data_IF_542430118572
#
_entry.id   IF_542430118572
#
_cell.length_a   1.000
_cell.length_b   1.000
_cell.length_c   1.000
_cell.angle_alpha   90.00
_cell.angle_beta   90.00
_cell.angle_gamma   90.00
#
_symmetry.space_group_name_H-M   'P 1'
#
loop_
_entity.id
_entity.type
_entity.pdbx_description
1 polymer ?
#
# COMPACT_ATOMS: atom_id res chain seq x y z
N UNK A 1 -3.11 24.06 26.30
CA UNK A 1 -2.02 24.68 25.64
C UNK A 1 -2.85 25.01 24.15
N UNK A 2 -2.84 25.74 23.84
CA UNK A 2 -3.68 26.50 22.33
C UNK A 2 -2.88 25.56 21.26
N UNK A 3 -3.02 24.33 20.55
CA UNK A 3 -2.18 23.56 19.36
C UNK A 3 -2.56 25.03 18.07
N UNK A 4 -1.45 25.82 18.04
CA UNK A 4 -1.47 26.66 16.91
C UNK A 4 -1.08 26.05 15.66
N UNK A 5 -1.42 25.13 15.10
CA UNK A 5 -0.91 24.56 13.80
C UNK A 5 -1.36 24.53 13.22
N UNK A 6 -0.89 24.76 11.45
CA UNK A 6 -1.44 24.48 10.43
C UNK A 6 -2.31 23.54 10.65
N UNK A 7 -3.68 24.16 9.47
CA UNK A 7 -4.49 23.02 9.44
C UNK A 7 -3.89 21.80 8.18
N UNK A 8 -4.62 20.79 8.11
CA UNK A 8 -4.00 19.37 7.48
C UNK A 8 -4.21 19.81 6.02
N UNK A 9 -5.43 20.77 5.38
CA UNK A 9 -5.26 21.48 3.93
C UNK A 9 -4.69 22.38 3.84
N UNK A 10 -3.56 23.24 4.45
CA UNK A 10 -2.50 24.23 4.02
C UNK A 10 -1.71 23.39 4.35
N UNK A 11 -1.33 22.66 5.05
CA UNK A 11 -0.07 21.48 4.86
C UNK A 11 -0.19 20.73 3.58
N UNK A 12 -1.04 19.94 3.53
CA UNK A 12 -1.56 19.25 1.90
C UNK A 12 -1.40 20.48 0.44
N UNK A 13 -1.72 21.57 0.99
CA UNK A 13 -1.72 22.97 -0.11
C UNK A 13 0.22 23.04 -0.52
N UNK A 14 0.71 22.71 0.84
CA UNK A 14 2.17 23.31 0.39
C UNK A 14 2.87 21.76 0.17
N UNK A 15 2.49 20.81 0.72
CA UNK A 15 3.04 19.85 -0.09
C UNK A 15 2.72 19.74 -1.59
N UNK A 16 1.61 19.95 -2.32
CA UNK A 16 1.22 20.40 -3.80
C UNK A 16 2.42 20.90 -4.44
N UNK A 17 2.92 22.36 -3.41
CA UNK A 17 3.32 23.36 -4.13
C UNK A 17 4.46 22.71 -4.64
N UNK A 18 5.32 21.76 -3.43
CA UNK A 18 6.74 21.47 -3.05
C UNK A 18 6.60 20.19 -4.10
N UNK A 19 5.77 19.31 -4.31
CA UNK A 19 5.78 17.93 -5.23
C UNK A 19 5.88 18.78 -6.51
N UNK A 20 5.49 19.47 -6.65
CA UNK A 20 5.30 20.30 -8.36
C UNK A 20 6.74 20.49 -8.87
N UNK A 21 7.64 21.02 -7.77
CA UNK A 21 8.52 21.95 -7.85
C UNK A 21 9.62 20.70 -9.28
N UNK A 22 10.41 21.10 -10.10
CA UNK A 22 11.07 20.68 -11.65
C UNK A 22 12.17 19.69 -10.49
N UNK A 23 11.83 18.19 -11.40
CA UNK A 23 13.03 17.83 -10.65
C UNK A 23 13.05 16.90 -9.33
N UNK A 24 11.43 17.39 -8.62
CA UNK A 24 11.17 16.31 -7.21
C UNK A 24 11.06 15.25 -7.42
N UNK A 25 11.16 14.45 -8.26
CA UNK A 25 11.56 12.58 -8.32
C UNK A 25 12.49 12.60 -7.94
N UNK A 26 13.68 13.23 -7.46
CA UNK A 26 15.11 12.50 -7.87
C UNK A 26 15.48 13.00 -5.97
N UNK A 27 14.24 14.44 -4.90
CA UNK A 27 14.05 13.83 -3.59
C UNK A 27 13.52 12.56 -3.17
N UNK A 28 12.27 12.21 -3.76
CA UNK A 28 11.19 11.10 -4.07
C UNK A 28 12.59 9.71 -3.46
N UNK A 29 13.19 9.55 -4.75
CA UNK A 29 14.33 8.70 -4.98
C UNK A 29 15.26 8.44 -3.71
N UNK A 30 15.63 9.61 -2.97
CA UNK A 30 16.62 9.69 -1.86
C UNK A 30 15.93 9.18 -1.00
N UNK A 31 14.73 10.00 -0.66
CA UNK A 31 14.04 9.54 0.82
C UNK A 31 13.65 7.72 0.38
N UNK A 32 12.85 7.46 -0.64
CA UNK A 32 12.59 5.71 -1.25
C UNK A 32 14.06 5.37 -0.42
N UNK A 33 15.48 5.33 -1.16
CA UNK A 33 16.34 4.76 -0.72
C UNK A 33 16.85 5.09 0.61
N UNK A 34 16.86 5.99 1.37
CA UNK A 34 16.78 6.19 2.88
C UNK A 34 15.98 5.51 3.63
N UNK A 35 14.63 5.43 3.26
CA UNK A 35 13.86 5.00 4.17
C UNK A 35 13.08 3.47 3.97
N UNK A 36 13.28 2.84 2.52
CA UNK A 36 12.88 1.71 2.14
C UNK A 36 13.82 0.55 2.16
N UNK A 37 14.99 1.39 1.56
CA UNK A 37 15.97 -0.22 1.36
C UNK A 37 16.61 -0.45 1.79
N UNK A 38 16.55 -0.86 3.32
CA UNK A 38 16.93 -1.35 4.62
C UNK A 38 17.96 -2.48 4.17
N UNK A 39 19.12 -2.08 3.66
CA UNK A 39 19.74 -3.63 3.17
C UNK A 39 20.60 -4.28 4.90
N UNK A 40 20.02 -5.58 4.96
CA UNK A 40 21.16 -6.00 6.21
C UNK A 40 22.44 -6.90 5.81
N UNK A 41 23.05 -6.60 6.33
CA UNK A 41 24.71 -8.23 6.40
C UNK A 41 24.53 -8.47 7.33
N UNK A 42 24.54 -10.16 7.59
CA UNK A 42 24.45 -11.07 7.99
C UNK A 42 23.20 -11.09 8.79
N UNK A 43 23.24 -11.56 10.10
CA UNK A 43 22.45 -11.20 11.32
C UNK A 43 22.23 -10.28 11.81
N UNK A 44 20.41 -10.31 12.05
CA UNK A 44 20.00 -9.47 13.10
C UNK A 44 20.64 -8.72 14.09
N UNK A 45 21.12 -7.38 14.31
CA UNK A 45 21.68 -6.60 15.14
C UNK A 45 20.38 -6.02 16.04
N UNK A 46 20.92 -4.76 16.93
CA UNK A 46 20.50 -3.74 17.56
C UNK A 46 20.04 -3.06 16.87
N UNK A 47 21.17 -2.28 16.53
CA UNK A 47 21.35 -1.46 15.55
C UNK A 47 20.65 -1.58 14.07
N UNK A 48 20.33 -2.85 13.53
CA UNK A 48 19.22 -3.03 12.72
C UNK A 48 17.89 -2.47 12.62
N UNK A 49 17.37 -3.43 14.31
CA UNK A 49 15.82 -2.53 14.38
C UNK A 49 15.97 -1.08 14.86
N UNK A 50 16.80 -0.37 15.26
CA UNK A 50 16.82 1.09 15.25
C UNK A 50 16.81 1.49 13.57
N UNK A 51 17.14 1.20 12.81
CA UNK A 51 16.93 1.61 11.42
C UNK A 51 15.59 1.18 10.81
N UNK A 52 14.94 0.10 11.57
CA UNK A 52 13.70 0.08 10.60
C UNK A 52 12.42 0.43 11.72
N UNK A 53 12.97 0.89 12.82
CA UNK A 53 11.95 2.06 14.06
C UNK A 53 12.42 3.46 14.16
N UNK A 54 12.86 3.68 13.61
CA UNK A 54 13.23 5.25 13.21
C UNK A 54 12.22 5.78 12.73
N UNK A 55 11.57 7.06 14.05
CA UNK A 55 10.38 7.61 13.83
C UNK A 55 10.70 8.90 12.67
N UNK A 56 12.30 9.35 12.74
CA UNK A 56 12.88 10.22 11.65
C UNK A 56 12.19 9.60 10.21
N UNK A 57 12.10 8.45 9.79
CA UNK A 57 11.72 7.50 8.66
C UNK A 57 10.28 7.65 7.84
N UNK A 58 10.13 8.37 6.56
CA UNK A 58 9.13 8.31 6.24
C UNK A 58 8.28 7.03 6.44
N UNK A 59 7.01 6.45 6.43
CA UNK A 59 6.71 5.31 6.20
C UNK A 59 5.92 5.72 4.49
N UNK A 60 5.33 4.52 4.26
CA UNK A 60 4.92 3.76 2.91
C UNK A 60 3.61 4.99 2.54
N UNK A 61 2.67 5.22 3.68
CA UNK A 61 1.71 6.00 3.53
C UNK A 61 2.17 7.22 2.80
N UNK A 62 2.94 7.71 3.71
CA UNK A 62 3.68 8.86 3.76
C UNK A 62 4.24 9.11 1.46
N UNK A 63 5.00 8.89 2.00
CA UNK A 63 5.55 7.90 0.61
C UNK A 63 4.85 8.09 -0.98
N UNK A 64 4.00 7.42 -0.76
CA UNK A 64 2.85 7.06 -1.58
C UNK A 64 1.67 8.07 -1.51
N UNK A 65 1.66 9.31 -0.89
CA UNK A 65 1.04 10.38 -0.61
C UNK A 65 1.92 11.43 -1.28
N UNK A 66 3.26 12.06 -1.30
CA UNK A 66 4.33 12.62 -1.92
C UNK A 66 4.20 11.81 -3.42
N UNK A 67 4.37 10.78 -3.67
CA UNK A 67 4.04 9.93 -4.82
C UNK A 67 2.89 10.71 -5.42
N UNK A 68 1.60 10.22 -5.17
CA UNK A 68 0.41 10.80 -5.47
C UNK A 68 -0.17 12.26 -5.65
N UNK A 69 0.73 13.47 -4.61
CA UNK A 69 0.75 14.56 -5.12
C UNK A 69 1.48 14.97 -6.36
N UNK A 70 2.94 14.27 -6.36
CA UNK A 70 4.09 14.90 -7.74
C UNK A 70 2.89 14.51 -9.03
N UNK A 71 2.31 13.26 -8.87
CA UNK A 71 1.61 13.08 -10.32
C UNK A 71 0.36 13.39 -10.72
N UNK A 72 -0.10 14.44 -9.70
CA UNK A 72 -0.95 15.74 -10.23
C UNK A 72 -0.56 16.28 -11.21
N UNK A 73 0.57 16.60 -11.61
CA UNK A 73 1.34 16.96 -12.90
C UNK A 73 2.23 16.18 -13.93
N UNK A 74 2.03 16.63 -15.07
CA UNK A 74 3.36 15.53 -15.80
C UNK A 74 4.53 15.42 -14.62
N UNK A 75 5.00 14.06 -15.26
CA UNK A 75 6.40 13.67 -14.77
C UNK A 75 7.37 14.46 -15.07
N UNK A 76 8.06 15.11 -14.21
CA UNK A 76 9.68 15.85 -14.42
C UNK A 76 10.99 15.07 -13.80
N UNK A 77 11.54 14.39 -14.92
CA UNK A 77 12.76 13.54 -14.87
C UNK A 77 14.06 15.09 -14.94
N UNK A 78 13.93 16.47 -15.16
CA UNK A 78 14.90 17.44 -15.22
C UNK A 78 15.78 17.04 -13.81
N UNK A 79 17.23 17.45 -13.58
CA UNK A 79 18.14 16.68 -12.28
C UNK A 79 18.90 18.41 -12.05
N UNK A 80 17.87 18.40 -10.96
CA UNK A 80 18.13 20.20 -10.31
C UNK A 80 19.64 19.59 -9.41
N UNK A 81 20.01 21.00 -9.47
CA UNK A 81 21.45 20.97 -8.25
C UNK A 81 21.12 19.99 -6.97
N UNK A 82 22.38 19.43 -6.60
CA UNK A 82 22.35 18.36 -5.56
C UNK A 82 21.67 19.39 -3.73
N UNK A 83 21.86 20.49 -3.82
CA UNK A 83 21.27 21.17 -2.89
C UNK A 83 19.57 21.56 -2.97
N UNK A 84 19.69 21.65 -4.08
CA UNK A 84 18.46 21.80 -4.19
C UNK A 84 17.09 20.82 -4.46
N UNK A 85 17.86 19.31 -4.29
CA UNK A 85 17.22 17.83 -3.99
C UNK A 85 16.96 17.47 -2.29
N UNK A 86 18.38 17.86 -1.53
CA UNK A 86 18.55 18.20 -0.32
C UNK A 86 17.10 18.78 0.22
N UNK A 87 17.41 20.09 -0.33
CA UNK A 87 16.30 20.77 0.56
C UNK A 87 15.09 20.22 0.21
N UNK A 88 14.54 19.48 -0.99
CA UNK A 88 13.15 18.86 -1.12
C UNK A 88 13.00 18.22 -0.44
N UNK A 89 14.12 17.12 0.18
CA UNK A 89 14.15 16.22 1.01
C UNK A 89 13.63 16.12 2.43
N UNK A 90 14.26 17.43 2.92
CA UNK A 90 14.25 18.19 4.13
C UNK A 90 12.62 18.42 4.55
N UNK A 91 12.40 19.42 3.25
CA UNK A 91 11.17 20.09 3.53
C UNK A 91 10.00 18.97 3.49
N UNK A 92 10.05 18.09 2.81
CA UNK A 92 9.13 16.94 2.37
C UNK A 92 9.59 16.39 4.00
N UNK A 93 10.02 15.83 4.74
CA UNK A 93 10.25 15.43 6.24
C UNK A 93 9.60 16.43 7.36
N UNK A 94 10.07 17.58 6.93
CA UNK A 94 9.14 18.51 7.64
C UNK A 94 7.78 18.85 7.52
N UNK A 95 7.45 18.59 6.04
CA UNK A 95 5.72 18.98 5.79
C UNK A 95 5.32 17.83 6.35
N UNK A 96 5.25 16.39 6.20
CA UNK A 96 4.99 15.07 6.72
C UNK A 96 4.69 15.00 8.22
N UNK A 97 5.80 15.64 8.93
CA UNK A 97 5.76 15.84 10.46
C UNK A 97 4.43 16.77 10.74
N UNK A 98 4.55 18.17 10.14
CA UNK A 98 3.51 18.96 10.56
C UNK A 98 1.94 18.05 10.01
N UNK A 99 2.15 17.26 8.85
CA UNK A 99 0.52 16.41 8.80
C UNK A 99 0.32 16.09 10.01
N UNK A 100 1.37 15.24 10.17
CA UNK A 100 0.82 14.06 11.45
C UNK A 100 0.61 14.93 12.59
N UNK A 101 0.90 15.66 12.59
CA UNK A 101 0.53 16.76 13.54
C UNK A 101 -0.78 17.20 14.23
N UNK A 102 -1.50 17.62 12.45
CA UNK A 102 -2.56 18.17 12.09
C UNK A 102 -3.61 17.28 11.96
N UNK A 103 -3.31 16.19 11.93
CA UNK A 103 -4.01 15.07 11.82
C UNK A 103 -4.74 14.69 12.70
N UNK A 104 -3.40 14.80 14.06
CA UNK A 104 -3.74 14.51 15.77
C UNK A 104 -4.51 15.74 16.33
N UNK A 105 -4.45 16.83 16.30
CA UNK A 105 -5.09 17.58 16.61
C UNK A 105 -6.36 17.61 17.40
N UNK A 106 -7.09 17.42 16.12
CA UNK A 106 -8.78 16.98 16.96
C UNK A 106 -8.83 16.01 18.32
N UNK A 107 -7.92 14.67 18.01
CA UNK A 107 -7.85 13.47 19.16
C UNK A 107 -7.17 14.65 20.08
N UNK A 108 -6.47 15.34 20.34
CA UNK A 108 -6.04 15.99 21.66
C UNK A 108 -6.44 17.12 21.95
N UNK A 109 -7.21 17.96 21.23
CA UNK A 109 -8.32 18.47 21.23
C UNK A 109 -9.58 18.39 22.24
N UNK A 110 -9.81 17.24 21.86
CA UNK A 110 -11.12 16.20 22.27
C UNK A 110 -10.34 15.73 24.09
N UNK A 111 -9.67 15.35 24.33
CA UNK A 111 -8.69 15.00 25.12
C UNK A 111 -8.52 16.73 26.29
N UNK A 112 -8.11 17.27 25.99
CA UNK A 112 -8.20 18.95 26.70
C UNK A 112 -10.07 19.43 26.84
N UNK A 113 -10.81 18.98 26.07
CA UNK A 113 -12.28 19.14 26.82
C UNK A 113 -12.66 18.56 27.85
N UNK A 114 -12.00 16.68 27.81
CA UNK A 114 -12.59 16.24 29.02
C UNK A 114 -11.81 16.80 30.27
N UNK A 115 -10.27 16.77 30.25
CA UNK A 115 -9.82 17.54 31.34
C UNK A 115 -10.55 18.60 32.03
N UNK A 116 -11.46 19.50 31.57
CA UNK A 116 -11.97 20.71 31.71
C UNK A 116 -13.36 20.35 31.65
N UNK A 117 -13.85 18.81 32.32
CA UNK A 117 -15.25 18.54 32.56
C UNK A 117 -16.25 18.86 31.86
N UNK A 118 -16.42 18.70 30.02
CA UNK A 118 -16.97 18.51 29.24
C UNK A 118 -16.95 17.34 28.63
N UNK A 119 -18.93 16.73 28.03
CA UNK A 119 -18.52 15.82 27.26
C UNK A 119 -18.49 14.17 27.89
N UNK A 120 -19.48 13.13 27.65
CA UNK A 120 -18.92 11.86 28.21
C UNK A 120 -18.22 11.28 26.97
N UNK A 121 -17.36 10.17 27.45
CA UNK A 121 -16.30 9.60 26.62
C UNK A 121 -16.77 8.49 25.59
N UNK A 122 -18.66 8.50 25.32
CA UNK A 122 -19.05 8.36 24.09
C UNK A 122 -19.33 8.85 23.26
N UNK A 123 -19.32 10.22 22.99
CA UNK A 123 -19.12 11.45 21.61
C UNK A 123 -17.70 11.04 21.22
N UNK A 124 -16.35 10.80 21.74
CA UNK A 124 -15.35 10.52 21.56
C UNK A 124 -14.93 9.52 20.15
N UNK A 125 -15.78 8.81 19.61
CA UNK A 125 -15.21 7.44 18.65
C UNK A 125 -16.19 8.33 17.63
N UNK A 126 -16.04 9.46 17.49
CA UNK A 126 -16.45 9.86 15.61
C UNK A 126 -15.08 9.19 14.87
N UNK A 127 -15.83 8.87 13.22
CA UNK A 127 -14.88 8.81 12.28
C UNK A 127 -13.74 9.37 12.24
N UNK A 128 -13.89 10.76 12.52
CA UNK A 128 -12.51 11.11 12.28
C UNK A 128 -10.98 11.05 13.14
N UNK A 129 -11.65 10.55 14.34
CA UNK A 129 -10.62 9.63 15.30
C UNK A 129 -9.87 8.74 14.33
N UNK A 130 -10.66 7.64 13.78
CA UNK A 130 -9.66 6.33 12.79
C UNK A 130 -9.13 7.04 11.68
N UNK A 131 -8.84 8.18 11.46
CA UNK A 131 -8.33 8.74 10.28
C UNK A 131 -6.63 8.15 10.37
N UNK A 132 -6.22 8.81 11.45
CA UNK A 132 -4.94 8.69 11.64
C UNK A 132 -4.49 7.65 11.65
N UNK A 133 -4.99 6.66 12.73
CA UNK A 133 -4.58 5.17 12.54
C UNK A 133 -4.85 4.44 11.54
N UNK A 134 -5.63 4.94 10.68
CA UNK A 134 -5.71 4.17 9.27
C UNK A 134 -4.93 4.38 8.50
N UNK A 135 -4.14 6.19 8.35
CA UNK A 135 -3.18 6.53 7.81
C UNK A 135 -2.17 5.86 8.07
N UNK A 136 -1.73 5.37 9.40
CA UNK A 136 -0.61 5.55 9.63
C UNK A 136 -0.24 3.60 10.10
N UNK A 137 -1.40 3.07 10.10
CA UNK A 137 -1.30 1.78 10.82
C UNK A 137 -2.08 0.73 9.80
N UNK A 138 -2.16 1.22 8.59
CA UNK A 138 -2.84 0.24 7.16
C UNK A 138 -2.25 -0.86 6.84
N UNK A 139 -0.85 -1.12 7.49
CA UNK A 139 -0.39 -2.55 6.86
C UNK A 139 -0.94 -3.51 6.82
N UNK A 140 -2.01 -4.09 6.54
CA UNK A 140 -2.74 -5.17 6.35
C UNK A 140 -1.75 -6.41 6.01
N UNK A 141 -0.55 -6.36 5.92
CA UNK A 141 -0.08 -7.46 5.41
C UNK A 141 1.40 -6.63 5.25
N UNK A 142 2.15 -8.08 5.17
CA UNK A 142 3.82 -7.54 5.03
C UNK A 142 3.68 -7.86 3.14
N UNK A 143 4.68 -7.40 2.52
CA UNK A 143 5.07 -7.36 1.28
C UNK A 143 4.89 -8.86 0.46
N UNK A 144 5.54 -9.81 1.14
CA UNK A 144 5.91 -11.08 0.96
C UNK A 144 4.79 -11.73 1.25
N UNK A 145 3.72 -11.49 1.95
CA UNK A 145 2.26 -11.98 1.69
C UNK A 145 1.43 -11.82 0.69
N UNK A 146 1.37 -10.42 0.22
CA UNK A 146 1.11 -9.74 -0.99
C UNK A 146 1.06 -10.50 -1.93
N UNK A 147 2.78 -10.83 -2.33
CA UNK A 147 3.27 -11.58 -3.42
C UNK A 147 2.78 -12.83 -3.41
N UNK A 148 2.28 -13.52 -2.23
CA UNK A 148 2.23 -15.01 -2.03
C UNK A 148 0.69 -15.47 -2.20
N UNK A 149 -0.34 -14.12 -1.35
CA UNK A 149 -1.63 -14.59 -1.89
C UNK A 149 -2.25 -13.92 -2.93
N UNK A 150 -1.55 -13.08 -3.49
CA UNK A 150 -1.84 -12.96 -4.97
C UNK A 150 -2.08 -13.75 -5.92
N UNK A 151 -1.44 -14.81 -6.21
CA UNK A 151 -1.54 -15.51 -6.91
C UNK A 151 -3.09 -16.64 -6.36
N UNK A 152 -3.11 -16.78 -4.81
CA UNK A 152 -3.74 -17.87 -4.44
C UNK A 152 -4.96 -16.96 -4.29
N UNK A 153 -5.63 -16.10 -4.54
CA UNK A 153 -6.26 -15.28 -4.47
C UNK A 153 -7.36 -15.11 -5.81
N UNK A 154 -6.47 -14.89 -7.08
CA UNK A 154 -6.63 -14.50 -8.39
C UNK A 154 -6.55 -16.25 -8.94
N UNK A 155 -6.40 -17.07 -8.60
CA UNK A 155 -6.30 -18.54 -9.26
C UNK A 155 -7.36 -18.72 -9.74
N UNK A 156 -8.55 -18.36 -9.79
CA UNK A 156 -9.55 -18.40 -10.57
C UNK A 156 -10.08 -17.99 -11.59
N UNK A 157 -9.31 -16.30 -12.10
CA UNK A 157 -9.56 -15.60 -12.35
C UNK A 157 -8.33 -15.52 -13.58
N UNK A 158 -7.39 -16.61 -13.41
CA UNK A 158 -6.05 -16.67 -13.80
C UNK A 158 -6.74 -16.54 -15.82
N UNK A 159 -7.62 -16.97 -16.03
CA UNK A 159 -7.75 -17.43 -17.69
C UNK A 159 -8.40 -15.94 -18.37
N UNK A 160 -9.45 -15.46 -17.27
CA UNK A 160 -9.60 -14.03 -17.59
C UNK A 160 -8.70 -12.90 -17.52
N UNK A 161 -7.49 -13.03 -16.78
CA UNK A 161 -6.66 -12.08 -16.51
C UNK A 161 -5.41 -12.28 -17.91
N UNK A 162 -5.39 -13.91 -18.19
CA UNK A 162 -4.58 -14.29 -19.44
C UNK A 162 -5.55 -13.44 -20.67
N UNK A 163 -6.81 -13.55 -20.69
CA UNK A 163 -7.71 -13.18 -22.26
C UNK A 163 -7.33 -11.35 -22.29
N UNK A 164 -7.77 -10.75 -20.71
CA UNK A 164 -8.00 -9.66 -21.04
C UNK A 164 -6.97 -9.08 -20.43
N UNK A 165 -5.94 -9.28 -20.02
CA UNK A 165 -4.87 -8.28 -19.43
C UNK A 165 -3.07 -8.69 -20.19
N UNK A 166 -3.47 -10.45 -20.89
CA UNK A 166 -1.99 -10.52 -21.57
C UNK A 166 -1.12 -11.67 -20.09
N UNK A 167 -1.23 -11.53 -19.11
CA UNK A 167 -0.58 -12.43 -18.46
C UNK A 167 -1.17 -13.36 -17.53
N UNK A 168 -0.76 -14.30 -16.87
CA UNK A 168 -0.94 -15.14 -15.79
C UNK A 168 -0.20 -14.29 -14.27
N UNK A 169 -1.89 -14.86 -13.20
CA UNK A 169 -0.88 -14.47 -12.15
C UNK A 169 0.31 -14.87 -11.51
N UNK A 170 1.39 -15.81 -12.26
CA UNK A 170 2.46 -16.33 -11.73
C UNK A 170 3.64 -15.53 -12.86
N UNK A 171 2.81 -15.30 -14.04
CA UNK A 171 3.32 -14.34 -14.30
C UNK A 171 3.74 -12.78 -14.26
N UNK A 172 2.86 -12.30 -13.64
CA UNK A 172 2.83 -11.00 -12.98
C UNK A 172 3.57 -10.97 -11.69
N UNK A 173 3.83 -12.11 -10.66
CA UNK A 173 4.02 -12.25 -9.53
C UNK A 173 5.87 -12.42 -9.94
N UNK A 174 6.24 -13.17 -11.05
CA UNK A 174 7.60 -13.26 -11.53
C UNK A 174 8.16 -11.94 -12.25
N UNK A 175 7.47 -11.19 -12.69
CA UNK A 175 7.55 -9.71 -13.61
C UNK A 175 8.07 -8.95 -11.89
N UNK A 176 7.05 -8.66 -11.09
CA UNK A 176 7.08 -7.94 -9.71
C UNK A 176 8.15 -8.60 -9.25
N UNK A 177 8.75 -9.55 -8.51
CA UNK A 177 9.42 -10.28 -7.75
C UNK A 177 11.41 -9.84 -8.60
N UNK A 178 11.29 -10.34 -9.68
CA UNK A 178 12.48 -9.33 -10.92
C UNK A 178 12.24 -8.29 -10.77
N UNK A 179 11.44 -7.36 -10.67
CA UNK A 179 11.65 -6.05 -10.65
C UNK A 179 12.39 -5.33 -9.29
N UNK A 180 11.90 -6.17 -7.76
CA UNK A 180 12.27 -5.72 -6.48
C UNK A 180 13.71 -6.42 -6.61
N UNK A 181 13.53 -7.54 -6.70
CA UNK A 181 15.05 -8.39 -6.68
C UNK A 181 16.03 -7.35 -7.27
N UNK A 182 15.91 -6.64 -8.39
CA UNK A 182 16.76 -5.76 -9.23
C UNK A 182 17.04 -5.07 -8.98
N UNK A 183 16.27 -3.93 -8.04
CA UNK A 183 16.47 -2.93 -6.78
C UNK A 183 16.79 -3.24 -5.72
N UNK A 184 16.98 -4.46 -4.86
CA UNK A 184 17.83 -4.57 -4.32
C UNK A 184 19.13 -5.24 -4.52
N UNK A 185 19.60 -5.17 -5.40
CA UNK A 185 20.60 -5.89 -6.55
C UNK A 185 21.62 -4.19 -6.37
N UNK A 186 20.71 -3.69 -7.09
CA UNK A 186 21.40 -2.30 -7.42
C UNK A 186 21.72 -1.54 -5.87
N UNK A 187 20.74 -1.56 -5.10
CA UNK A 187 20.91 -0.94 -3.61
C UNK A 187 22.32 -1.68 -3.12
N UNK A 188 22.43 -3.05 -2.99
CA UNK A 188 23.26 -3.57 -2.53
C UNK A 188 24.95 -3.49 -3.47
N UNK A 189 24.81 -2.47 -4.32
CA UNK A 189 25.92 -2.30 -5.31
C UNK A 189 26.26 -0.71 -4.46
N UNK A 190 25.59 0.25 -3.65
CA UNK A 190 25.69 1.22 -3.42
C UNK A 190 26.61 1.19 -2.32
N UNK A 191 25.78 0.21 -1.26
CA UNK A 191 26.50 -0.29 -0.06
C UNK A 191 27.84 -1.29 0.29
N UNK A 192 27.82 -1.94 -1.32
CA UNK A 192 28.98 -3.50 -0.98
C UNK A 192 30.20 -3.24 -1.14
N UNK A 193 31.10 -2.11 -1.52
CA UNK A 193 32.55 -1.89 -1.37
C UNK A 193 33.00 -1.48 -0.60
N UNK A 194 32.30 -0.80 0.56
CA UNK A 194 32.79 -0.04 1.51
C UNK A 194 33.57 1.73 1.39
N UNK A 195 33.14 1.86 0.22
CA UNK A 195 33.50 3.18 -0.64
C UNK A 195 31.87 3.29 -0.76
N UNK A 196 31.21 4.48 0.41
CA UNK A 196 30.18 4.98 0.42
C UNK A 196 30.06 5.97 -0.78
N UNK A 197 29.10 5.67 -2.07
CA UNK A 197 28.62 6.23 -2.90
C UNK A 197 28.02 7.30 -2.84
N UNK A 198 28.91 8.61 -3.32
CA UNK A 198 28.28 9.66 -2.52
C UNK A 198 26.75 10.19 -3.29
N UNK A 199 25.89 9.48 -2.46
CA UNK A 199 24.04 9.93 -3.37
C UNK A 199 24.07 11.54 -3.23
N UNK A 200 24.75 12.17 -2.47
CA UNK A 200 24.65 13.66 -2.14
C UNK A 200 24.61 14.84 -3.53
N UNK A 201 25.86 13.98 -4.64
CA UNK A 201 26.50 14.68 -5.87
C UNK A 201 25.70 13.80 -7.12
N UNK A 202 24.88 13.05 -6.58
CA UNK A 202 24.45 12.22 -8.07
C UNK A 202 23.23 11.67 -7.83
N UNK A 203 22.13 11.64 -9.18
CA UNK A 203 21.08 11.27 -9.27
C UNK A 203 20.98 9.57 -9.20
N UNK A 204 19.86 9.03 -8.03
CA UNK A 204 19.76 7.69 -7.91
C UNK A 204 18.71 7.08 -8.44
N UNK A 205 18.08 7.90 -8.88
CA UNK A 205 16.91 7.49 -9.80
C UNK A 205 16.86 6.37 -10.78
N UNK A 206 18.27 6.21 -11.42
CA UNK A 206 18.54 4.95 -11.97
C UNK A 206 18.27 3.30 -11.49
N UNK A 207 18.57 3.79 -10.52
CA UNK A 207 18.13 2.54 -9.11
C UNK A 207 16.31 1.83 -9.14
N UNK A 208 15.75 3.25 -9.63
CA UNK A 208 14.33 2.35 -9.43
C UNK A 208 13.95 2.61 -10.93
N UNK A 209 14.50 2.69 -11.99
CA UNK A 209 14.19 2.62 -13.58
C UNK A 209 13.96 1.45 -14.37
N UNK A 210 12.89 1.34 -14.53
CA UNK A 210 13.10 -0.63 -15.07
C UNK A 210 12.20 -0.41 -16.70
N UNK A 211 13.10 -1.56 -17.40
CA UNK A 211 12.65 -1.74 -18.70
C UNK A 211 11.66 -3.01 -18.75
N UNK A 212 11.12 -3.08 -19.93
CA UNK A 212 10.22 -4.24 -19.96
C UNK A 212 11.80 -5.32 -20.77
N UNK A 213 12.31 -4.91 -21.54
CA UNK A 213 13.34 -5.70 -22.50
C UNK A 213 14.47 -6.18 -20.69
N UNK A 214 14.99 -5.50 -19.71
CA UNK A 214 15.56 -5.59 -18.81
C UNK A 214 14.84 -7.10 -18.02
N UNK A 215 13.54 -7.08 -17.62
CA UNK A 215 12.50 -7.84 -17.12
C UNK A 215 12.51 -9.03 -17.73
N UNK A 216 12.56 -8.64 -19.05
CA UNK A 216 11.91 -10.17 -19.84
C UNK A 216 12.82 -11.34 -19.72
N UNK A 217 14.37 -10.23 -20.08
CA UNK A 217 16.33 -11.23 -20.00
C UNK A 217 15.91 -11.76 -18.54
N UNK A 218 15.65 -10.85 -17.40
CA UNK A 218 16.18 -11.14 -15.84
C UNK A 218 14.81 -12.62 -15.62
N UNK A 219 13.75 -12.54 -16.48
CA UNK A 219 12.59 -13.63 -15.83
C UNK A 219 12.30 -14.85 -17.14
N UNK A 220 13.00 -15.01 -18.33
CA UNK A 220 12.74 -15.52 -19.76
C UNK A 220 11.13 -15.54 -19.63
N UNK A 221 10.65 -14.49 -19.54
CA UNK A 221 8.88 -14.12 -19.92
C UNK A 221 9.56 -13.66 -21.93
N UNK A 222 8.63 -13.62 -22.30
CA UNK A 222 8.45 -13.14 -23.51
C UNK A 222 8.31 -11.31 -23.24
N UNK A 223 8.43 -10.20 -24.37
CA UNK A 223 8.79 -9.11 -23.42
C UNK A 223 7.21 -8.51 -24.08
N UNK A 224 6.49 -9.26 -24.28
CA UNK A 224 5.21 -8.76 -24.30
C UNK A 224 4.22 -9.03 -23.44
N UNK A 225 4.54 -10.45 -22.72
CA UNK A 225 4.34 -10.70 -21.25
C UNK A 225 4.81 -9.41 -20.33
N UNK A 226 5.83 -9.22 -20.24
CA UNK A 226 6.75 -8.11 -19.63
C UNK A 226 5.61 -6.44 -19.85
N UNK A 227 5.75 -6.68 -20.79
CA UNK A 227 4.91 -5.37 -20.92
C UNK A 227 3.28 -5.40 -20.78
N UNK A 228 2.89 -6.50 -20.78
CA UNK A 228 1.67 -6.20 -20.72
C UNK A 228 1.62 -6.18 -19.11
N UNK A 229 2.33 -7.16 -18.29
CA UNK A 229 1.84 -6.19 -16.86
C UNK A 229 2.64 -5.00 -16.66
N UNK A 230 3.92 -4.01 -17.00
CA UNK A 230 3.73 -3.20 -17.50
C UNK A 230 2.55 -2.74 -17.42
N UNK A 231 2.00 -2.44 -18.28
CA UNK A 231 0.83 -1.52 -18.96
C UNK A 231 -0.18 -1.81 -18.21
N UNK A 232 -0.95 -2.61 -17.61
CA UNK A 232 -1.78 -2.98 -16.42
C UNK A 232 -1.31 -2.20 -14.68
N UNK A 233 -0.35 -2.29 -14.98
CA UNK A 233 0.42 -1.28 -13.41
C UNK A 233 1.18 -0.08 -13.28
N UNK A 234 1.26 0.16 -14.53
CA UNK A 234 1.50 1.27 -15.25
C UNK A 234 0.75 3.09 -14.94
N UNK A 235 0.69 3.73 -14.31
CA UNK A 235 -0.03 5.02 -14.14
C UNK A 235 -0.41 5.82 -15.84
N UNK A 236 -1.48 5.56 -15.49
CA UNK A 236 -2.17 6.45 -16.80
C UNK A 236 -2.61 7.62 -16.85
N UNK A 237 -2.07 8.49 -17.40
CA UNK A 237 -2.31 10.33 -17.66
C UNK A 237 -2.32 10.70 -15.70
N UNK A 238 -2.66 11.75 -15.61
CA UNK A 238 -2.50 12.43 -14.09
C UNK A 238 -3.44 12.10 -12.96
N UNK A 239 -2.95 12.08 -11.66
CA UNK A 239 -3.66 11.89 -10.36
C UNK A 239 -4.37 13.18 -10.25
N UNK A 240 -4.82 13.62 -10.62
CA UNK A 240 -5.69 14.90 -10.39
C UNK A 240 -6.41 15.00 -9.88
N UNK A 241 -7.29 13.64 -9.64
CA UNK A 241 -8.02 13.56 -8.18
C UNK A 241 -8.01 13.48 -7.02
N UNK A 242 -6.58 13.45 -6.51
CA UNK A 242 -5.99 13.21 -5.16
C UNK A 242 -5.64 14.88 -4.82
N UNK A 243 -6.94 15.06 -4.32
CA UNK A 243 -6.49 16.31 -4.06
C UNK A 243 -6.29 16.40 -1.99
N UNK A 244 -6.90 15.47 -1.26
CA UNK A 244 -6.84 15.20 -0.12
C UNK A 244 -6.20 14.16 0.62
N UNK A 245 -5.94 13.46 1.94
CA UNK A 245 -5.24 11.97 2.42
C UNK A 245 -6.65 11.20 1.85
N UNK A 246 -7.57 11.52 1.66
CA UNK A 246 -9.07 10.78 1.91
C UNK A 246 -9.49 10.10 0.40
N UNK A 247 -8.65 10.77 -0.40
CA UNK A 247 -9.07 10.50 -2.26
C UNK A 247 -8.19 9.91 -2.39
N UNK A 248 -9.11 9.08 -3.80
CA UNK A 248 -8.58 8.10 -4.73
C UNK A 248 -7.01 8.43 -4.77
N UNK A 249 -5.89 7.58 -4.62
CA UNK A 249 -4.88 7.73 -4.76
C UNK A 249 -4.17 6.89 -5.99
N UNK A 250 -4.31 7.37 -7.30
CA UNK A 250 -4.53 6.22 -8.48
C UNK A 250 -2.91 5.68 -8.27
N UNK A 251 -1.45 5.89 -7.82
CA UNK A 251 -0.28 5.35 -7.44
C UNK A 251 -0.42 4.67 -7.24
N UNK A 252 -1.40 3.89 -6.10
CA UNK A 252 -1.63 2.94 -5.09
C UNK A 252 -1.97 1.70 -5.79
N UNK A 253 -2.70 2.32 -6.98
CA UNK A 253 -3.48 1.22 -7.72
C UNK A 253 -2.54 0.78 -8.98
N UNK A 254 -1.66 1.61 -9.55
CA UNK A 254 -0.93 1.48 -10.50
C UNK A 254 0.63 2.45 -10.30
N UNK A 255 1.62 1.46 -9.70
CA UNK A 255 2.39 2.06 -8.84
C UNK A 255 3.60 2.61 -9.67
N UNK A 256 3.40 2.11 -11.26
CA UNK A 256 4.61 2.17 -12.30
C UNK A 256 4.02 3.29 -12.42
N UNK A 257 5.01 4.29 -12.12
CA UNK A 257 5.55 6.01 -13.08
C UNK A 257 5.97 5.98 -14.01
N UNK A 258 5.34 6.25 -15.39
CA UNK A 258 5.81 6.32 -16.89
C UNK A 258 6.93 7.07 -17.00
N UNK A 259 7.83 6.96 -17.56
CA UNK A 259 9.28 8.28 -17.58
C UNK A 259 8.92 8.94 -19.30
N UNK A 260 8.25 8.54 -20.03
CA UNK A 260 8.07 8.70 -21.34
C UNK A 260 8.78 8.44 -22.05
N UNK A 261 10.26 7.80 -21.66
CA UNK A 261 11.36 7.21 -22.25
C UNK A 261 11.31 5.47 -23.11
N UNK A 262 10.04 5.12 -22.40
CA UNK A 262 9.81 3.43 -22.47
C UNK A 262 10.22 2.75 -21.44
N UNK A 263 10.19 3.20 -20.23
CA UNK A 263 11.07 2.65 -19.08
C UNK A 263 9.77 3.60 -18.03
N UNK A 264 9.70 2.56 -16.91
CA UNK A 264 9.11 3.11 -15.85
C UNK A 264 10.01 3.26 -14.18
N UNK A 265 9.17 3.79 -13.47
CA UNK A 265 10.15 4.05 -12.12
C UNK A 265 9.00 3.22 -11.32
N UNK A 266 9.92 2.39 -10.32
CA UNK A 266 8.88 1.89 -8.93
C UNK A 266 9.74 2.16 -8.13
N UNK A 267 9.38 2.71 -6.91
CA UNK A 267 10.11 3.61 -5.66
C UNK A 267 9.83 2.14 -4.26
N UNK A 268 9.04 1.42 -4.63
CA UNK A 268 8.84 0.55 -3.16
C UNK A 268 8.34 -0.87 -3.98
N UNK A 269 8.90 -2.03 -3.23
CA UNK A 269 8.48 -3.06 -3.16
C UNK A 269 7.35 -3.56 -2.83
N UNK A 270 6.89 -2.98 -1.86
CA UNK A 270 5.90 -3.07 -1.22
C UNK A 270 4.21 -3.01 -2.19
N UNK A 271 4.34 -1.66 -3.00
CA UNK A 271 3.90 -1.10 -3.42
C UNK A 271 2.95 -2.15 -4.69
N UNK A 272 4.06 -2.50 -5.39
CA UNK A 272 3.59 -3.49 -7.02
C UNK A 272 3.28 -5.04 -5.95
N UNK A 273 3.45 -5.40 -5.16
CA UNK A 273 2.90 -6.71 -4.25
C UNK A 273 1.66 -5.86 -3.92
N UNK A 274 0.98 -5.28 -3.22
CA UNK A 274 -0.23 -4.33 -2.56
C UNK A 274 -1.19 -4.32 -4.07
N UNK A 275 -0.45 -3.63 -4.82
CA UNK A 275 -1.21 -3.61 -6.20
C UNK A 275 -1.64 -4.55 -7.30
N UNK A 276 -0.62 -5.62 -7.21
CA UNK A 276 -0.85 -7.06 -8.22
C UNK A 276 -2.00 -7.92 -7.38
N UNK A 277 -2.00 -7.60 -5.62
CA UNK A 277 -3.16 -8.32 -4.91
C UNK A 277 -4.66 -7.55 -4.81
N UNK A 278 -4.63 -6.41 -4.94
CA UNK A 278 -5.73 -5.29 -4.99
C UNK A 278 -6.44 -5.06 -6.19
N UNK A 279 -5.87 -4.34 -7.47
CA UNK A 279 -6.38 -4.13 -8.36
C UNK A 279 -6.50 -5.29 -9.24
N UNK A 280 -6.48 -6.09 -9.58
CA UNK A 280 -7.16 -7.27 -10.63
C UNK A 280 -8.17 -7.07 -9.99
N UNK A 281 -8.78 -7.70 -8.97
CA UNK A 281 -10.60 -7.41 -8.59
C UNK A 281 -11.51 -6.38 -9.55
N UNK A 282 -10.84 -5.15 -9.47
CA UNK A 282 -11.73 -3.70 -10.13
C UNK A 282 -11.25 -3.86 -11.35
N UNK A 283 -10.07 -4.54 -11.68
CA UNK A 283 -10.13 -4.67 -13.67
C UNK A 283 -11.40 -5.63 -13.57
N UNK A 284 -11.39 -6.68 -13.23
CA UNK A 284 -12.36 -7.62 -13.34
C UNK A 284 -14.42 -7.04 -13.09
N UNK A 285 -13.71 -6.47 -12.12
CA UNK A 285 -15.42 -5.97 -11.62
C UNK A 285 -15.51 -5.18 -12.56
N UNK A 286 -14.89 -4.15 -13.50
CA UNK A 286 -15.23 -3.58 -14.21
C UNK A 286 -15.64 -3.84 -15.74
N UNK A 287 -15.38 -4.99 -15.93
CA UNK A 287 -15.95 -6.28 -16.98
C UNK A 287 -17.62 -6.38 -16.11
N UNK A 288 -18.16 -6.41 -17.38
CA UNK A 288 -19.75 -6.19 -17.01
C UNK A 288 -20.20 -7.92 -17.25
N UNK A 289 -19.78 -8.62 -17.73
CA UNK A 289 -19.56 -10.16 -18.17
C UNK A 289 -19.18 -10.81 -17.04
N UNK A 290 -17.70 -10.58 -16.29
CA UNK A 290 -17.29 -11.37 -15.68
C UNK A 290 -17.34 -10.34 -13.95
N UNK A 291 -18.10 -9.62 -13.70
CA UNK A 291 -18.37 -8.91 -12.45
C UNK A 291 -18.81 -9.77 -11.27
N UNK A 292 -20.06 -10.75 -11.48
CA UNK A 292 -20.24 -11.36 -10.47
C UNK A 292 -19.55 -12.46 -10.56
N UNK A 293 -18.63 -13.33 -11.35
CA UNK A 293 -18.47 -14.31 -10.85
C UNK A 293 -16.52 -13.74 -10.22
N UNK A 294 -16.04 -12.56 -10.50
CA UNK A 294 -15.15 -11.59 -9.61
C UNK A 294 -15.37 -11.84 -8.18
N UNK A 295 -16.75 -11.17 -8.17
CA UNK A 295 -17.23 -11.01 -6.53
C UNK A 295 -17.32 -12.38 -5.80
N UNK A 296 -17.74 -13.99 -6.80
CA UNK A 296 -17.90 -14.80 -6.11
C UNK A 296 -16.71 -15.57 -5.25
N UNK A 297 -15.66 -15.62 -6.85
CA UNK A 297 -14.21 -15.85 -6.67
C UNK A 297 -13.56 -15.02 -5.11
N UNK A 298 -14.18 -13.63 -4.90
CA UNK A 298 -13.04 -13.16 -3.84
C UNK A 298 -13.71 -13.49 -2.89
N UNK A 299 -15.16 -13.97 -2.72
CA UNK A 299 -15.67 -14.29 -1.44
C UNK A 299 -15.40 -15.97 -1.00
N UNK A 300 -15.23 -16.30 -2.43
CA UNK A 300 -15.09 -18.09 -2.07
C UNK A 300 -13.35 -18.10 -1.40
N UNK A 301 -12.40 -17.27 -1.93
CA UNK A 301 -11.13 -17.01 -1.34
C UNK A 301 -10.80 -17.17 -0.27
N UNK A 302 -11.63 -15.65 0.53
CA UNK A 302 -11.28 -15.16 1.72
C UNK A 302 -11.94 -16.32 2.99
N UNK A 303 -12.69 -17.30 2.30
CA UNK A 303 -13.62 -18.41 3.17
C UNK A 303 -12.53 -19.37 3.25
N UNK A 304 -11.90 -20.17 1.89
CA UNK A 304 -11.08 -20.97 1.97
C UNK A 304 -9.47 -20.51 2.28
N UNK A 305 -9.50 -19.35 2.31
CA UNK A 305 -7.89 -18.71 3.03
C UNK A 305 -8.02 -18.69 4.47
N UNK A 306 -9.38 -18.23 5.20
CA UNK A 306 -9.86 -18.24 6.54
C UNK A 306 -9.17 -20.02 7.15
N UNK A 307 -10.02 -21.09 6.69
CA UNK A 307 -10.40 -22.00 7.05
C UNK A 307 -8.95 -23.05 6.84
N UNK A 308 -8.25 -22.66 6.00
CA UNK A 308 -6.52 -23.40 5.72
C UNK A 308 -5.28 -22.48 7.39
N UNK A 309 -5.16 -21.64 7.03
CA UNK A 309 -5.08 -20.76 8.08
C UNK A 309 -5.05 -21.24 9.29
N UNK A 310 -6.51 -21.45 9.41
CA UNK A 310 -6.98 -21.86 10.94
C UNK A 310 -6.60 -23.45 11.34
N UNK A 311 -6.78 -24.09 10.20
CA UNK A 311 -6.71 -25.46 10.37
C UNK A 311 -5.02 -26.06 9.96
N UNK A 312 -4.28 -24.81 9.88
CA UNK A 312 -2.68 -25.15 10.06
C UNK A 312 -2.42 -24.82 11.86
N UNK A 313 -2.92 -23.68 12.28
CA UNK A 313 -3.10 -23.86 13.55
C UNK A 313 -3.80 -24.91 14.63
N UNK A 314 -4.99 -24.81 14.68
CA UNK A 314 -6.12 -25.41 15.12
C UNK A 314 -5.62 -27.32 15.37
N UNK A 315 -5.94 -27.67 13.56
CA UNK A 315 -5.42 -29.09 13.26
C UNK A 315 -6.80 -28.91 12.22
N UNK A 316 -6.63 -29.69 11.07
CA UNK A 316 -7.93 -29.69 9.86
C UNK A 316 -9.41 -30.61 10.90
N UNK A 317 -8.73 -31.62 11.67
CA UNK A 317 -10.11 -31.78 12.29
C UNK A 317 -11.16 -31.14 13.25
N UNK A 318 -10.59 -30.11 13.73
CA UNK A 318 -11.11 -28.97 14.51
C UNK A 318 -11.82 -27.93 13.85
N UNK A 319 -11.46 -27.72 12.61
CA UNK A 319 -11.93 -26.69 11.65
C UNK A 319 -13.21 -26.81 10.91
N UNK A 320 -14.01 -26.58 10.75
CA UNK A 320 -15.59 -26.60 10.21
C UNK A 320 -16.17 -25.44 9.31
N UNK A 321 -16.25 -25.60 7.86
CA UNK A 321 -16.86 -24.83 6.96
C UNK A 321 -18.13 -24.62 6.82
N UNK A 322 -18.91 -23.16 6.65
CA UNK A 322 -20.12 -22.87 5.85
C UNK A 322 -21.09 -23.61 7.10
N UNK A 323 -20.83 -23.35 8.40
CA UNK A 323 -21.76 -23.83 8.99
C UNK A 323 -22.92 -23.43 10.00
N UNK A 324 -24.16 -23.96 9.94
CA UNK A 324 -25.23 -23.67 10.27
C UNK A 324 -25.48 -23.71 11.98
N UNK A 325 -25.77 -22.23 12.03
CA UNK A 325 -26.41 -22.27 13.43
C UNK A 325 -27.48 -22.35 13.66
N UNK A 326 -28.28 -23.38 14.60
CA UNK A 326 -29.73 -24.23 14.39
C UNK A 326 -30.23 -23.26 16.15
N UNK A 327 -31.26 -22.68 16.15
CA UNK A 327 -32.29 -22.50 17.60
C UNK A 327 -32.95 -23.06 16.78
N UNK A 328 -33.52 -24.55 17.85
CA UNK A 328 -34.16 -25.58 17.86
C UNK A 328 -34.29 -25.69 16.33
N UNK A 329 -35.73 -25.62 15.65
CA UNK A 329 -35.77 -25.88 13.77
C UNK A 329 -35.47 -24.74 13.14
N UNK A 330 -34.64 -23.66 13.88
CA UNK A 330 -34.59 -22.84 12.77
C UNK A 330 -33.19 -22.34 12.48
N UNK A 331 -33.03 -22.07 11.30
CA UNK A 331 -31.66 -21.56 11.04
C UNK A 331 -31.49 -20.12 11.50
N UNK A 332 -30.82 -19.72 12.36
CA UNK A 332 -30.69 -18.57 12.88
C UNK A 332 -28.93 -17.67 12.24
N UNK A 333 -28.42 -18.57 11.58
CA UNK A 333 -27.35 -17.88 11.07
C UNK A 333 -25.99 -19.04 10.36
N UNK A 334 -25.31 -18.65 9.48
CA UNK A 334 -24.15 -19.20 9.02
C UNK A 334 -22.80 -18.95 9.74
N UNK A 335 -21.91 -19.12 10.34
CA UNK A 335 -20.46 -19.35 9.89
C UNK A 335 -19.91 -19.74 9.21
N UNK A 336 -19.01 -19.07 8.54
CA UNK A 336 -18.26 -19.50 7.21
C UNK A 336 -17.17 -20.26 7.75
N UNK A 337 -16.49 -19.75 9.05
CA UNK A 337 -15.61 -20.92 9.59
C UNK A 337 -16.17 -21.13 11.10
N UNK A 338 -16.07 -22.59 11.54
CA UNK A 338 -16.12 -22.46 13.13
C UNK A 338 -15.09 -23.53 13.30
N UNK A 339 -14.59 -22.77 14.80
CA UNK A 339 -12.98 -23.96 15.03
C UNK A 339 -13.56 -24.35 16.38
N UNK A 340 -13.60 -25.51 16.93
CA UNK A 340 -13.76 -26.08 17.89
C UNK A 340 -12.57 -26.93 18.81
N UNK A 341 -12.00 -26.57 19.55
CA UNK A 341 -10.67 -26.88 20.30
C UNK A 341 -10.74 -26.80 21.84
N UNK A 342 -10.89 -28.44 22.27
CA UNK A 342 -11.28 -28.20 23.99
C UNK A 342 -12.46 -28.43 23.98
N UNK A 343 -12.80 -27.34 25.04
CA UNK A 343 -13.72 -26.87 26.04
C UNK A 343 -14.59 -25.26 24.77
N UNK A 344 -13.34 -24.63 23.77
CA UNK A 344 -13.83 -23.78 22.91
C UNK A 344 -14.27 -23.60 21.83
N UNK A 345 -14.68 -22.37 21.45
CA UNK A 345 -15.47 -22.31 20.16
C UNK A 345 -15.20 -21.08 19.78
N UNK A 346 -14.53 -21.00 18.57
CA UNK A 346 -14.03 -19.63 17.95
C UNK A 346 -15.27 -19.81 16.58
N UNK A 347 -16.01 -18.41 16.35
CA UNK A 347 -17.04 -18.51 14.85
C UNK A 347 -15.94 -17.04 14.22
N UNK A 348 -15.81 -17.52 12.96
CA UNK A 348 -15.19 -16.49 12.05
C UNK A 348 -16.41 -16.51 11.05
N UNK A 349 -16.68 -15.20 10.97
CA UNK A 349 -17.31 -14.55 9.96
C UNK A 349 -16.12 -13.96 8.60
N UNK A 350 -15.82 -14.39 7.57
CA UNK A 350 -14.70 -13.61 6.68
C UNK A 350 -15.44 -12.62 5.83
N UNK A 351 -15.08 -11.46 5.71
CA UNK A 351 -15.50 -10.52 4.84
C UNK A 351 -14.21 -9.81 4.07
N UNK A 352 -15.06 -10.02 2.64
CA UNK A 352 -13.71 -9.47 1.52
C UNK A 352 -14.15 -8.08 1.02
N UNK A 353 -14.61 -7.34 1.57
CA UNK A 353 -15.00 -6.16 1.79
C UNK A 353 -13.83 -5.21 2.07
N UNK A 354 -13.18 -4.15 2.00
CA UNK A 354 -12.49 -3.27 2.27
C UNK A 354 -13.24 -1.68 3.08
N UNK A 355 -12.65 -1.21 4.01
CA UNK A 355 -13.42 0.35 4.40
C UNK A 355 -13.35 0.60 2.85
N UNK A 356 -14.65 1.55 2.57
CA UNK A 356 -14.94 2.72 1.51
C UNK A 356 -14.05 3.78 1.95
N UNK A 357 -13.77 4.47 0.73
CA UNK A 357 -13.39 5.80 0.88
C UNK A 357 -14.16 6.72 1.45
N UNK A 358 -15.60 6.67 1.75
CA UNK A 358 -16.27 7.50 2.48
C UNK A 358 -16.06 7.15 4.14
N UNK A 359 -15.78 6.11 4.86
CA UNK A 359 -15.46 5.50 5.85
C UNK A 359 -13.75 5.80 5.86
N UNK A 360 -13.36 6.17 5.22
CA UNK A 360 -11.45 6.07 6.01
C UNK A 360 -12.02 7.95 5.75
N UNK A 361 -12.46 8.75 5.04
CA UNK A 361 -12.57 9.89 5.22
C UNK A 361 -13.12 10.70 6.73
N UNK A 362 -13.80 9.35 7.35
CA UNK A 362 -13.79 9.89 9.38
C UNK A 362 -15.83 9.99 9.05
N UNK A 363 -16.21 9.14 7.97
CA UNK A 363 -17.71 9.21 7.67
C UNK A 363 -18.46 8.47 8.87
N UNK A 364 -19.06 8.90 10.03
CA UNK A 364 -19.79 7.71 10.56
C UNK A 364 -20.74 6.50 9.99
N UNK A 365 -21.81 7.22 9.25
CA UNK A 365 -22.78 6.78 8.74
C UNK A 365 -22.21 5.65 7.90
N UNK A 366 -21.01 6.03 6.94
CA UNK A 366 -20.54 4.90 6.33
C UNK A 366 -19.36 3.87 6.87
N UNK A 367 -18.96 4.35 8.19
CA UNK A 367 -18.13 3.20 8.99
C UNK A 367 -19.22 2.41 9.21
N UNK A 368 -20.19 2.61 9.71
CA UNK A 368 -21.04 1.54 10.30
C UNK A 368 -22.13 0.98 9.30
N UNK A 369 -21.89 1.74 8.05
CA UNK A 369 -22.75 0.61 7.03
C UNK A 369 -21.32 -0.65 6.60
N UNK A 370 -20.25 -0.22 6.57
CA UNK A 370 -19.13 -1.61 6.16
C UNK A 370 -18.55 -2.15 7.17
N UNK A 371 -19.00 -1.95 8.50
CA UNK A 371 -18.80 -3.05 9.58
C UNK A 371 -20.38 -3.87 10.07
#
# INVERSE_FOLDING_TARGET
MVVTGRSESEVIAELVTLTSQPGYVHAVAKICYRDNLVTYQGEYSASDLDKLFNPERLIRTEITTLLGLMMRQPLDLSLPAPSVVLDYVSRSDELMEELHQAMNSPILESFVHQADGGAEMTELWEGSMMREPIFYGTESAYSFQYRDFFVEKHASDDNWLRQNKGFTTLQARLVAHAMCSLMDARAAYIYGDGEEVDTSSSSILAHFEFTPGEISQRTELDVEVVQAVFNALTLTGQNSQFRELGDFNSVAATPLLPTGRGSVLLFMHYSIYEALYESPFFWMHSDEAYRQQASDNRGAFVEVFSSKRLAAVFGAANVHTNVNLINGKKIVGEADVLVIFGDRMVIVQAKAKKLTLAARKGNDGQLKLDF
#
